data_IF_600288035377
#
_entry.id   IF_600288035377
#
_cell.length_a   1.000
_cell.length_b   1.000
_cell.length_c   1.000
_cell.angle_alpha   90.00
_cell.angle_beta   90.00
_cell.angle_gamma   90.00
#
_symmetry.space_group_name_H-M   'P 1'
#
loop_
_entity.id
_entity.type
_entity.pdbx_description
1 polymer ?
#
# COMPACT_ATOMS: atom_id res chain seq x y z
N UNK A 1 21.80 1.52 -14.36
CA UNK A 1 21.20 1.87 -15.45
C UNK A 1 20.04 0.16 -14.88
N UNK A 2 18.68 0.81 -15.13
CA UNK A 2 17.64 -0.95 -14.69
C UNK A 2 17.59 -1.60 -15.97
N UNK A 3 16.99 -2.51 -15.91
CA UNK A 3 17.85 -3.84 -16.93
C UNK A 3 16.11 -3.44 -17.80
N UNK A 4 16.27 -3.19 -19.56
CA UNK A 4 15.07 -2.49 -19.94
C UNK A 4 14.14 -3.59 -20.40
N UNK A 5 13.99 -4.71 -20.22
CA UNK A 5 13.52 -6.60 -20.22
C UNK A 5 12.98 -6.85 -18.62
N UNK A 6 13.05 -5.61 -17.52
CA UNK A 6 12.44 -5.96 -16.14
C UNK A 6 11.50 -5.54 -16.08
N UNK A 7 9.99 -6.41 -16.13
CA UNK A 7 8.81 -6.60 -15.84
C UNK A 7 8.85 -6.38 -14.44
N UNK A 8 7.16 -5.38 -13.90
CA UNK A 8 6.79 -5.81 -12.30
C UNK A 8 6.60 -6.88 -12.01
N UNK A 9 7.62 -6.88 -10.92
CA UNK A 9 7.44 -8.41 -9.88
C UNK A 9 6.31 -8.17 -9.26
N UNK A 10 5.24 -7.34 -9.05
CA UNK A 10 4.03 -7.27 -8.76
C UNK A 10 2.88 -7.53 -9.87
N UNK A 11 1.98 -8.54 -8.97
CA UNK A 11 0.66 -9.02 -10.13
C UNK A 11 -0.10 -7.91 -9.76
N UNK A 12 -0.49 -7.30 -8.98
CA UNK A 12 -1.15 -6.32 -8.39
C UNK A 12 -0.78 -5.32 -7.47
N UNK A 13 -1.18 -4.30 -7.82
CA UNK A 13 -1.34 -2.91 -6.78
C UNK A 13 -2.18 -2.05 -6.43
N UNK A 14 -2.39 -1.67 -5.02
CA UNK A 14 -4.01 -1.46 -4.14
C UNK A 14 -3.16 0.43 -3.67
N UNK A 15 -4.41 1.17 -4.20
CA UNK A 15 -3.81 2.69 -3.81
C UNK A 15 -4.71 3.11 -2.68
N UNK A 16 -4.38 3.10 -1.36
CA UNK A 16 -4.68 3.58 -0.69
C UNK A 16 -4.23 5.38 0.10
N UNK A 17 -5.46 5.87 0.08
CA UNK A 17 -5.46 7.02 0.46
C UNK A 17 -6.01 7.22 2.31
N UNK A 18 -4.55 7.69 2.62
CA UNK A 18 -4.97 6.71 4.40
C UNK A 18 -5.62 5.33 4.49
N UNK A 19 -6.64 5.26 5.49
CA UNK A 19 -7.41 3.79 5.14
C UNK A 19 -7.95 3.18 4.51
N UNK A 20 -8.30 4.06 3.11
CA UNK A 20 -9.58 4.08 2.32
C UNK A 20 -8.56 3.41 1.10
N UNK A 21 -9.12 2.24 0.79
CA UNK A 21 -8.69 1.78 -0.80
C UNK A 21 -9.46 2.82 -2.14
N UNK A 22 -9.10 3.27 -2.41
CA UNK A 22 -9.69 4.00 -3.86
C UNK A 22 -8.98 3.83 -5.09
N UNK A 23 -7.97 2.82 -5.45
CA UNK A 23 -7.67 2.03 -6.60
C UNK A 23 -6.93 0.97 -6.67
N UNK A 24 -7.23 -0.19 -7.57
CA UNK A 24 -6.81 -1.30 -8.03
C UNK A 24 -6.02 -1.20 -9.17
N UNK A 25 -5.09 -1.80 -9.39
CA UNK A 25 -4.42 -1.68 -10.97
C UNK A 25 -3.48 -3.13 -10.78
N UNK A 26 -3.66 -4.08 -12.27
CA UNK A 26 -3.53 -5.40 -12.01
C UNK A 26 -3.16 -5.32 -13.96
N UNK A 27 -1.60 -5.84 -14.45
CA UNK A 27 -1.16 -5.15 -15.44
C UNK A 27 -1.31 -3.89 -15.91
N UNK A 28 -1.80 -3.91 -17.16
CA UNK A 28 -2.23 -2.45 -17.71
C UNK A 28 -3.79 -1.35 -16.99
N UNK A 29 -3.85 -2.56 -16.66
CA UNK A 29 -5.63 -2.36 -16.26
C UNK A 29 -5.59 -1.18 -14.59
N UNK A 30 -6.31 -0.25 -14.99
CA UNK A 30 -6.37 0.66 -13.99
C UNK A 30 -7.60 0.75 -13.38
N UNK A 31 -8.41 0.48 -12.04
CA UNK A 31 -9.83 1.11 -11.62
C UNK A 31 -9.46 1.62 -10.39
N UNK A 32 -10.40 2.97 -10.97
CA UNK A 32 -10.72 3.73 -9.37
C UNK A 32 -11.82 3.59 -9.11
N UNK A 33 -12.10 3.01 -8.15
CA UNK A 33 -13.19 2.31 -7.17
C UNK A 33 -14.51 3.29 -7.07
N UNK A 34 -14.48 4.83 -6.81
CA UNK A 34 -15.15 5.47 -6.92
C UNK A 34 -14.97 6.87 -7.68
N UNK A 35 -15.78 6.90 -8.72
CA UNK A 35 -17.04 6.61 -8.79
C UNK A 35 -17.24 5.43 -9.47
N UNK A 36 -15.92 4.60 -10.06
CA UNK A 36 -15.82 3.18 -10.75
C UNK A 36 -15.46 3.35 -12.34
N UNK A 37 -14.33 3.93 -12.32
CA UNK A 37 -13.41 4.39 -13.83
C UNK A 37 -12.29 3.82 -14.23
N UNK A 38 -12.61 3.08 -15.23
CA UNK A 38 -11.52 2.13 -15.60
C UNK A 38 -10.57 2.63 -16.66
N UNK A 39 -9.08 2.50 -16.55
CA UNK A 39 -8.22 3.27 -17.33
C UNK A 39 -7.01 1.63 -17.87
N UNK A 40 -6.89 2.10 -19.42
CA UNK A 40 -5.67 1.08 -19.94
C UNK A 40 -4.24 2.06 -20.09
N UNK A 41 -3.51 2.24 -18.62
CA UNK A 41 -2.33 2.47 -18.31
C UNK A 41 -1.18 2.96 -19.56
N UNK A 42 -1.03 1.72 -20.53
CA UNK A 42 -0.17 1.28 -21.28
C UNK A 42 -0.61 1.94 -22.87
N UNK A 43 -1.59 2.70 -22.70
CA UNK A 43 -2.36 3.46 -23.62
C UNK A 43 -2.76 4.71 -23.47
N UNK A 44 -3.27 4.87 -22.19
CA UNK A 44 -3.45 6.49 -21.66
C UNK A 44 -2.89 6.63 -20.17
N UNK A 45 -1.66 6.99 -20.14
CA UNK A 45 -1.13 6.72 -18.89
C UNK A 45 -1.95 8.03 -17.85
N UNK A 46 -2.35 8.98 -18.68
CA UNK A 46 -3.06 10.01 -18.43
C UNK A 46 -4.42 9.93 -17.58
N UNK A 47 -4.85 8.75 -17.72
CA UNK A 47 -6.77 8.46 -17.55
C UNK A 47 -7.64 9.08 -17.80
N UNK A 48 -7.45 9.59 -19.12
CA UNK A 48 -8.16 10.86 -19.69
C UNK A 48 -9.16 9.85 -20.31
N UNK A 49 -9.37 8.82 -20.46
CA UNK A 49 -10.59 7.84 -21.47
C UNK A 49 -11.12 6.60 -20.55
N UNK A 50 -12.08 6.81 -19.70
CA UNK A 50 -13.37 5.93 -19.37
C UNK A 50 -13.84 4.95 -19.36
N UNK A 51 -12.91 3.86 -19.73
CA UNK A 51 -13.25 2.38 -20.66
C UNK A 51 -14.42 1.76 -19.68
N UNK A 52 -14.65 1.94 -18.40
CA UNK A 52 -16.14 1.08 -17.52
C UNK A 52 -16.92 0.20 -18.05
N UNK A 53 -17.78 0.82 -19.06
CA UNK A 53 -18.53 1.10 -19.99
C UNK A 53 -18.65 -0.10 -20.55
N UNK A 54 -17.31 -0.16 -21.59
CA UNK A 54 -16.93 -0.79 -22.81
C UNK A 54 -16.19 -2.06 -22.21
N UNK A 55 -15.96 -1.95 -20.74
CA UNK A 55 -15.20 -3.49 -20.03
C UNK A 55 -16.06 -3.50 -19.04
N UNK A 56 -16.88 -4.05 -18.34
CA UNK A 56 -17.96 -4.30 -17.40
C UNK A 56 -17.20 -5.82 -16.71
N UNK A 57 -17.03 -6.62 -17.79
CA UNK A 57 -16.19 -7.66 -17.02
C UNK A 57 -14.60 -7.45 -16.23
N UNK A 58 -13.98 -6.37 -16.39
CA UNK A 58 -12.78 -6.47 -16.45
C UNK A 58 -12.55 -5.42 -15.03
N UNK A 59 -14.14 -4.40 -14.98
CA UNK A 59 -14.06 -3.55 -14.15
C UNK A 59 -15.07 -4.50 -12.68
N UNK A 60 -15.40 -6.02 -12.89
CA UNK A 60 -15.63 -6.84 -12.17
C UNK A 60 -14.58 -7.68 -11.48
N UNK A 61 -13.48 -8.17 -11.93
CA UNK A 61 -12.77 -8.66 -12.25
C UNK A 61 -11.70 -7.86 -11.03
N UNK A 62 -11.47 -6.21 -11.23
CA UNK A 62 -10.82 -5.38 -10.41
C UNK A 62 -11.58 -5.26 -9.50
N UNK A 63 -12.55 -5.30 -8.76
CA UNK A 63 -13.84 -4.93 -8.10
C UNK A 63 -13.37 -6.23 -6.91
N UNK A 64 -12.97 -7.69 -8.07
CA UNK A 64 -12.73 -8.57 -6.92
C UNK A 64 -11.71 -8.79 -6.12
N UNK A 65 -10.82 -8.17 -7.07
CA UNK A 65 -9.21 -8.17 -6.74
C UNK A 65 -8.96 -6.78 -5.64
N UNK A 66 -9.91 -6.01 -5.84
CA UNK A 66 -9.93 -4.90 -4.49
C UNK A 66 -10.47 -5.55 -2.91
N UNK A 67 -11.68 -6.33 -3.11
CA UNK A 67 -12.59 -6.89 -2.23
C UNK A 67 -11.52 -7.82 -1.23
N UNK A 68 -10.27 -8.92 -1.80
CA UNK A 68 -9.38 -9.16 -1.26
C UNK A 68 -8.94 -8.34 0.06
N UNK A 69 -8.52 -7.06 -0.04
CA UNK A 69 -8.27 -6.31 0.98
C UNK A 69 -8.98 -6.41 2.22
N UNK A 70 -10.11 -6.57 1.89
CA UNK A 70 -11.31 -6.55 3.25
C UNK A 70 -10.54 -6.99 4.19
N UNK A 71 -10.16 -8.57 4.14
CA UNK A 71 -9.48 -9.00 4.95
C UNK A 71 -7.85 -8.96 5.42
N UNK A 72 -7.30 -7.84 4.52
CA UNK A 72 -6.06 -7.75 5.19
C UNK A 72 -5.81 -6.16 5.65
N UNK A 73 -5.51 -5.71 4.78
CA UNK A 73 -5.60 -3.84 5.06
C UNK A 73 -6.69 -3.06 5.43
N UNK A 74 -7.60 -3.86 5.04
CA UNK A 74 -9.05 -3.23 5.25
C UNK A 74 -9.42 -2.04 3.71
N UNK A 75 -10.99 -1.85 3.90
CA UNK A 75 -11.43 -1.02 2.51
C UNK A 75 -11.30 0.50 2.50
N UNK A 76 -12.15 1.22 3.99
CA UNK A 76 -11.81 2.05 4.27
C UNK A 76 -11.73 1.98 6.02
N UNK A 77 -10.61 1.86 6.52
CA UNK A 77 -10.40 1.63 8.11
C UNK A 77 -9.23 0.51 8.39
N UNK A 78 -8.81 0.21 9.62
CA UNK A 78 -7.82 -0.81 9.94
C UNK A 78 -8.63 -2.17 9.51
N UNK A 79 -8.15 -2.77 8.53
CA UNK A 79 -7.90 -3.85 8.34
C UNK A 79 -7.67 -4.96 9.44
N UNK A 80 -8.31 -6.67 9.64
CA UNK A 80 -7.45 -7.47 10.27
C UNK A 80 -6.38 -8.24 10.10
N UNK A 81 -5.58 -7.65 8.81
CA UNK A 81 -4.20 -7.89 8.80
C UNK A 81 -3.51 -7.18 9.19
N UNK A 82 -3.99 -5.58 9.70
CA UNK A 82 -2.89 -4.31 10.37
C UNK A 82 -2.77 -4.76 11.89
N UNK A 83 -1.13 -4.89 11.91
CA UNK A 83 -0.73 -5.40 13.22
C UNK A 83 -0.72 -3.76 13.89
N UNK A 84 -1.81 -4.16 15.03
CA UNK A 84 -1.78 -3.04 16.33
C UNK A 84 -0.63 -2.75 16.77
N UNK A 85 -0.65 -0.87 17.03
CA UNK A 85 0.50 -0.18 17.23
C UNK A 85 1.21 -0.42 18.46
N UNK A 86 2.38 -0.90 18.59
CA UNK A 86 2.91 -0.84 19.16
C UNK A 86 2.71 0.27 20.40
N UNK A 87 2.38 -0.43 22.00
CA UNK A 87 2.21 0.61 22.93
C UNK A 87 3.49 -0.03 24.05
N UNK A 88 4.35 1.39 24.53
CA UNK A 88 5.35 0.93 25.87
C UNK A 88 4.39 1.40 26.96
N UNK A 89 4.47 1.03 27.98
CA UNK A 89 3.53 2.23 29.05
C UNK A 89 4.80 3.33 29.66
N UNK A 90 6.50 2.99 29.72
CA UNK A 90 6.92 4.23 29.52
C UNK A 90 7.92 4.11 28.53
N UNK A 91 7.56 5.02 27.42
CA UNK A 91 8.61 4.97 26.29
C UNK A 91 9.62 6.21 26.85
N UNK A 92 11.18 5.54 26.87
CA UNK A 92 12.13 6.03 26.85
C UNK A 92 12.88 6.88 25.69
N UNK A 93 13.52 7.84 25.79
CA UNK A 93 14.27 8.53 24.30
C UNK A 93 15.43 7.38 24.12
N UNK A 94 16.03 7.39 23.15
CA UNK A 94 17.07 6.74 23.25
C UNK A 94 18.50 7.71 23.40
N UNK A 95 18.02 9.20 23.10
CA UNK A 95 18.96 10.08 23.47
C UNK A 95 18.25 10.89 24.89
N UNK A 96 18.75 11.03 25.79
CA UNK A 96 17.77 11.97 26.74
C UNK A 96 18.04 13.40 26.57
N UNK A 97 17.11 14.63 26.95
CA UNK A 97 16.99 15.67 27.13
C UNK A 97 18.84 16.19 27.23
N UNK A 98 19.69 15.96 27.90
CA UNK A 98 21.20 16.29 28.49
C UNK A 98 22.13 15.50 27.89
N UNK A 99 21.81 15.22 26.90
CA UNK A 99 22.87 14.32 25.53
C UNK A 99 22.71 13.18 25.80
N UNK A 100 22.70 12.29 27.00
CA UNK A 100 22.62 10.72 27.46
C UNK A 100 22.29 9.94 26.90
N UNK A 101 23.35 9.03 26.47
CA UNK A 101 22.25 7.63 25.48
C UNK A 101 21.69 6.58 26.65
N UNK A 102 20.87 6.29 26.22
CA UNK A 102 19.57 5.22 27.60
C UNK A 102 20.78 4.22 27.46
N UNK A 103 20.73 3.41 27.99
CA UNK A 103 20.73 2.31 29.14
C UNK A 103 20.64 0.90 28.03
N UNK A 104 21.75 0.22 27.74
CA UNK A 104 21.63 -0.35 26.87
C UNK A 104 21.53 0.07 24.98
N UNK A 105 21.94 1.00 24.63
CA UNK A 105 21.74 1.68 23.43
C UNK A 105 23.00 2.19 23.16
N UNK A 106 23.80 2.28 24.49
CA UNK A 106 25.45 2.57 24.01
C UNK A 106 26.00 1.94 23.56
N UNK A 107 27.28 2.29 22.69
CA UNK A 107 27.80 1.85 21.64
C UNK A 107 28.84 0.63 22.63
N UNK A 108 28.59 -0.51 22.02
CA UNK A 108 29.23 -1.45 22.83
C UNK A 108 28.47 -1.99 23.57
N UNK A 109 27.45 -2.01 24.11
CA UNK A 109 26.07 -2.52 25.16
C UNK A 109 25.21 -2.95 24.35
N UNK A 110 24.95 -3.00 22.78
CA UNK A 110 23.71 -3.54 22.25
C UNK A 110 23.88 -5.30 22.00
N UNK A 111 22.84 -5.81 21.80
CA UNK A 111 22.67 -7.66 21.61
C UNK A 111 24.06 -7.61 20.33
N UNK A 112 25.42 -8.45 20.31
CA UNK A 112 25.75 -8.66 19.27
C UNK A 112 24.58 -9.51 18.27
N UNK A 113 24.36 -8.98 17.13
CA UNK A 113 23.96 -10.41 16.35
C UNK A 113 25.05 -11.19 16.06
#
# INVERSE_FOLDING_TARGET
>A
AGDPGAGSPHEVFYYYRGLKLEAVRQGSWKLRLEPGELYHLDRDIGESDNLASAFPAVVQELRDVANRMKDDLGLDGIGPGCRPLGRVENPQPLIAPDGRVREGFAPGQGPRR
#
